data_IF_526075832268
#
_entry.id   IF_526075832268
#
_cell.length_a   1.000
_cell.length_b   1.000
_cell.length_c   1.000
_cell.angle_alpha   90.00
_cell.angle_beta   90.00
_cell.angle_gamma   90.00
#
_symmetry.space_group_name_H-M   'P 1'
#
loop_
_entity.id
_entity.type
_entity.pdbx_description
1 polymer ?
#
# COMPACT_ATOMS: atom_id res chain seq x y z
N UNK A 1 -7.98 -8.13 -39.58
CA UNK A 1 -8.07 -9.80 -39.43
C UNK A 1 -7.33 -10.34 -37.91
N UNK A 2 -7.12 -9.58 -37.07
CA UNK A 2 -6.84 -10.47 -35.97
C UNK A 2 -8.13 -10.73 -35.07
N UNK A 3 -9.23 -10.06 -34.90
CA UNK A 3 -10.29 -10.36 -34.14
C UNK A 3 -10.75 -12.08 -34.27
N UNK A 4 -10.92 -12.70 -35.33
CA UNK A 4 -11.53 -13.96 -35.82
C UNK A 4 -11.14 -14.97 -35.30
N UNK A 5 -9.72 -14.83 -34.67
CA UNK A 5 -9.07 -15.65 -33.06
C UNK A 5 -9.79 -16.02 -32.05
N UNK A 6 -11.07 -14.89 -31.49
CA UNK A 6 -11.95 -15.00 -30.75
C UNK A 6 -13.15 -15.50 -30.97
N UNK A 7 -13.44 -14.99 -32.42
CA UNK A 7 -15.12 -15.76 -32.13
C UNK A 7 -15.12 -16.47 -33.76
N UNK A 8 -15.95 -17.44 -33.61
CA UNK A 8 -16.31 -18.13 -34.87
C UNK A 8 -17.23 -16.85 -35.79
N UNK A 9 -16.98 -16.92 -37.10
CA UNK A 9 -17.94 -15.65 -37.80
C UNK A 9 -18.71 -15.31 -37.78
N UNK A 10 -19.80 -16.55 -37.35
CA UNK A 10 -21.45 -16.89 -37.63
C UNK A 10 -21.71 -16.30 -36.08
N UNK A 11 -21.28 -16.05 -34.76
CA UNK A 11 -21.09 -15.86 -33.38
C UNK A 11 -22.01 -14.25 -33.38
N UNK A 12 -23.31 -14.48 -32.80
CA UNK A 12 -23.59 -13.22 -32.54
C UNK A 12 -22.89 -12.06 -32.12
N UNK A 13 -22.18 -12.18 -31.24
CA UNK A 13 -21.11 -11.23 -30.76
C UNK A 13 -20.68 -10.75 -31.75
N UNK A 14 -19.67 -11.55 -32.58
CA UNK A 14 -18.79 -10.83 -33.70
C UNK A 14 -19.46 -9.78 -34.90
N UNK A 15 -20.84 -10.42 -35.38
CA UNK A 15 -21.89 -10.07 -36.17
C UNK A 15 -22.28 -8.41 -35.68
N UNK A 16 -22.67 -8.43 -34.18
CA UNK A 16 -22.63 -7.24 -33.47
C UNK A 16 -21.58 -6.32 -33.04
N UNK A 17 -20.24 -6.61 -32.66
CA UNK A 17 -18.83 -5.95 -32.79
C UNK A 17 -18.36 -5.47 -34.07
N UNK A 18 -19.16 -5.57 -35.14
CA UNK A 18 -19.00 -5.58 -36.51
C UNK A 18 -19.73 -4.53 -36.86
N UNK A 19 -20.94 -4.34 -36.37
CA UNK A 19 -21.79 -3.15 -36.56
C UNK A 19 -21.70 -2.13 -35.51
N UNK A 20 -21.58 -2.15 -33.82
CA UNK A 20 -20.90 -0.88 -33.70
C UNK A 20 -19.30 -0.65 -33.85
N UNK A 21 -18.45 -1.38 -34.31
CA UNK A 21 -17.18 -0.85 -34.18
C UNK A 21 -16.37 -1.28 -35.63
N UNK A 22 -17.35 -0.47 -37.01
CA UNK A 22 -16.64 -0.86 -38.16
C UNK A 22 -15.36 -0.51 -38.70
N UNK A 23 -14.91 0.11 -38.24
CA UNK A 23 -13.21 0.39 -38.35
C UNK A 23 -12.50 -0.79 -37.94
N UNK A 24 -13.15 -1.57 -36.75
CA UNK A 24 -12.13 -2.96 -36.52
C UNK A 24 -12.29 -4.01 -37.50
N UNK A 25 -12.72 -4.17 -38.80
CA UNK A 25 -12.54 -4.99 -40.12
C UNK A 25 -11.25 -4.18 -40.93
N UNK A 26 -10.51 -3.62 -40.89
CA UNK A 26 -10.16 -2.35 -41.40
C UNK A 26 -8.38 -2.48 -41.32
N UNK A 27 -8.13 -2.83 -39.94
CA UNK A 27 -7.10 -3.12 -39.40
C UNK A 27 -6.32 -1.90 -39.00
N UNK A 28 -7.19 -1.08 -39.21
CA UNK A 28 -6.73 0.73 -38.82
C UNK A 28 -6.78 0.66 -36.96
N UNK A 29 -5.94 1.28 -36.23
CA UNK A 29 -6.06 0.99 -34.95
C UNK A 29 -7.48 2.25 -34.91
N UNK A 30 -8.30 1.16 -34.20
CA UNK A 30 -9.46 1.63 -34.10
C UNK A 30 -9.53 2.12 -32.69
N UNK A 31 -10.20 3.03 -31.94
CA UNK A 31 -10.47 3.91 -30.53
C UNK A 31 -10.82 3.04 -29.63
N UNK A 32 -11.60 1.74 -29.65
CA UNK A 32 -11.70 0.83 -28.70
C UNK A 32 -10.54 -0.77 -29.30
N UNK A 33 -9.92 -0.79 -29.88
CA UNK A 33 -9.26 -2.15 -30.18
C UNK A 33 -8.84 -2.90 -28.57
N UNK A 34 -8.22 -1.46 -27.73
CA UNK A 34 -7.46 -2.22 -26.09
C UNK A 34 -8.66 -2.73 -25.63
N UNK A 35 -9.98 -2.78 -25.82
CA UNK A 35 -11.43 -3.10 -25.46
C UNK A 35 -11.72 -4.22 -25.39
N UNK A 36 -11.25 -4.84 -26.58
CA UNK A 36 -11.73 -6.49 -27.00
C UNK A 36 -11.07 -7.70 -25.75
N UNK A 37 -9.99 -7.73 -25.77
CA UNK A 37 -9.67 -8.78 -24.71
C UNK A 37 -10.45 -8.61 -23.44
N UNK A 38 -10.80 -7.30 -22.87
CA UNK A 38 -12.18 -7.88 -21.86
C UNK A 38 -13.66 -8.06 -22.55
N UNK A 39 -13.92 -7.33 -23.81
CA UNK A 39 -14.96 -7.96 -24.36
C UNK A 39 -14.95 -9.27 -24.27
N UNK A 40 -14.06 -10.25 -25.09
CA UNK A 40 -13.46 -11.47 -24.94
C UNK A 40 -13.77 -12.41 -23.61
N UNK A 41 -13.62 -11.85 -22.75
CA UNK A 41 -13.20 -12.04 -21.41
C UNK A 41 -14.51 -12.35 -20.66
N UNK A 42 -15.62 -10.68 -20.74
CA UNK A 42 -16.85 -10.42 -20.23
C UNK A 42 -17.72 -12.28 -20.75
N UNK A 43 -17.81 -12.25 -22.23
CA UNK A 43 -18.43 -13.34 -22.88
C UNK A 43 -18.35 -14.36 -21.96
N UNK A 44 -16.94 -14.84 -21.96
CA UNK A 44 -16.34 -16.16 -21.07
C UNK A 44 -16.95 -16.79 -20.05
N UNK A 45 -17.05 -15.01 -19.27
CA UNK A 45 -17.70 -15.50 -17.61
C UNK A 45 -18.88 -15.51 -17.49
N UNK A 46 -19.45 -14.35 -18.35
CA UNK A 46 -20.72 -13.58 -17.81
C UNK A 46 -22.10 -14.16 -19.38
N UNK A 47 -21.39 -13.92 -20.63
CA UNK A 47 -22.50 -14.55 -22.09
C UNK A 47 -22.33 -13.60 -22.97
N UNK A 48 -22.79 -14.05 -23.83
CA UNK A 48 -22.34 -12.94 -24.87
C UNK A 48 -23.44 -11.56 -24.48
N UNK A 49 -24.45 -11.98 -24.02
CA UNK A 49 -25.25 -10.57 -23.86
C UNK A 49 -24.79 -9.34 -22.68
N UNK A 50 -23.74 -9.97 -22.21
CA UNK A 50 -23.16 -8.66 -21.01
C UNK A 50 -22.10 -8.12 -21.80
N UNK A 51 -21.55 -9.00 -22.62
CA UNK A 51 -20.35 -8.59 -23.17
C UNK A 51 -20.74 -7.45 -24.31
N UNK A 52 -21.73 -8.06 -25.08
CA UNK A 52 -22.43 -7.28 -25.88
C UNK A 52 -22.92 -5.81 -25.31
N UNK A 53 -23.53 -5.85 -24.06
CA UNK A 53 -24.05 -5.12 -23.18
C UNK A 53 -22.99 -3.79 -23.02
N UNK A 54 -21.80 -4.53 -22.58
CA UNK A 54 -20.38 -3.96 -22.37
C UNK A 54 -20.05 -2.83 -23.41
N UNK A 55 -20.06 -3.61 -24.70
CA UNK A 55 -19.63 -2.91 -25.97
C UNK A 55 -20.10 -2.18 -26.48
N UNK A 56 -21.97 -1.68 -26.26
CA UNK A 56 -22.66 -0.87 -26.95
C UNK A 56 -22.48 -0.04 -25.38
N UNK A 57 -22.32 0.16 -24.38
CA UNK A 57 -22.23 0.97 -23.27
C UNK A 57 -20.78 2.19 -24.01
N UNK A 58 -19.64 1.29 -24.10
CA UNK A 58 -18.40 2.26 -24.46
C UNK A 58 -18.86 2.85 -25.72
N UNK A 59 -19.75 2.61 -26.82
CA UNK A 59 -19.47 3.65 -28.05
C UNK A 59 -20.77 4.72 -27.58
N UNK A 60 -21.72 4.43 -26.76
CA UNK A 60 -22.30 5.34 -25.85
C UNK A 60 -21.80 6.23 -25.19
N UNK A 61 -20.52 5.71 -23.73
CA UNK A 61 -20.52 6.77 -23.44
C UNK A 61 -19.48 8.26 -23.73
N UNK A 62 -18.60 8.09 -25.11
CA UNK A 62 -18.15 9.00 -25.54
C UNK A 62 -16.65 9.01 -25.29
N UNK A 63 -16.18 8.11 -24.02
CA UNK A 63 -15.00 8.17 -23.59
C UNK A 63 -13.90 8.03 -24.83
N UNK A 64 -12.86 8.43 -24.44
CA UNK A 64 -11.77 8.78 -25.83
C UNK A 64 -10.95 7.84 -25.70
N UNK A 65 -10.37 7.54 -24.50
CA UNK A 65 -9.75 6.10 -24.68
C UNK A 65 -10.21 4.82 -23.49
N UNK A 66 -9.96 3.98 -23.67
CA UNK A 66 -10.31 2.81 -22.35
C UNK A 66 -9.12 1.89 -22.70
N UNK A 67 -8.33 1.15 -21.81
CA UNK A 67 -7.73 -0.06 -21.42
C UNK A 67 -7.97 -0.35 -20.11
N UNK A 68 -7.78 -1.67 -20.24
CA UNK A 68 -8.28 -2.72 -19.14
C UNK A 68 -7.67 -2.72 -18.18
N UNK A 69 -6.47 -2.23 -18.18
CA UNK A 69 -5.58 -2.39 -17.00
C UNK A 69 -4.06 -2.58 -17.15
N UNK A 70 -3.76 -3.23 -18.14
CA UNK A 70 -2.45 -4.09 -18.35
C UNK A 70 -2.09 -3.80 -19.86
N UNK A 71 -0.58 -3.46 -20.23
CA UNK A 71 -0.13 -3.48 -21.25
C UNK A 71 0.34 -4.73 -21.57
N UNK A 72 -0.23 -5.36 -22.60
CA UNK A 72 -0.21 -6.62 -22.76
C UNK A 72 0.35 -6.27 -24.55
N UNK A 73 1.73 -7.21 -24.75
CA UNK A 73 2.20 -7.29 -26.08
C UNK A 73 1.12 -8.55 -26.32
N UNK A 74 0.17 -8.10 -27.98
CA UNK A 74 -1.04 -9.18 -28.23
C UNK A 74 -0.50 -10.41 -28.84
N UNK A 75 0.38 -10.59 -28.73
CA UNK A 75 1.20 -11.95 -29.76
C UNK A 75 1.82 -13.04 -28.50
N UNK A 76 1.82 -12.81 -27.36
CA UNK A 76 2.32 -14.23 -26.32
C UNK A 76 0.70 -14.59 -25.71
N UNK A 77 0.14 -15.09 -26.23
CA UNK A 77 -0.47 -16.83 -25.38
C UNK A 77 -1.06 -16.51 -24.14
N UNK A 78 -2.43 -16.98 -24.21
CA UNK A 78 -2.72 -17.73 -22.83
C UNK A 78 -3.12 -17.46 -21.27
N UNK A 79 -2.19 -16.04 -21.19
CA UNK A 79 -2.85 -15.05 -20.24
C UNK A 79 -3.29 -14.01 -20.64
N UNK A 80 -4.62 -13.19 -21.24
CA UNK A 80 -5.28 -12.39 -21.07
C UNK A 80 -5.38 -11.34 -20.02
N UNK A 81 -4.61 -10.69 -19.13
CA UNK A 81 -4.92 -10.15 -18.05
C UNK A 81 -5.35 -8.59 -18.45
N UNK A 82 -6.47 -9.10 -18.39
CA UNK A 82 -7.88 -8.23 -18.09
C UNK A 82 -7.77 -7.82 -16.69
N UNK A 83 -6.85 -7.77 -15.91
CA UNK A 83 -6.43 -7.75 -14.04
C UNK A 83 -7.17 -6.39 -13.74
N UNK A 84 -7.11 -5.02 -14.35
CA UNK A 84 -7.93 -4.09 -14.12
C UNK A 84 -9.00 -4.24 -13.71
N UNK A 85 -10.00 -4.55 -14.95
CA UNK A 85 -11.37 -4.68 -14.50
C UNK A 85 -12.10 -6.30 -13.92
N UNK A 86 -11.26 -6.99 -14.37
CA UNK A 86 -11.92 -8.40 -13.62
C UNK A 86 -11.74 -8.63 -12.46
N UNK A 87 -10.54 -7.95 -12.17
CA UNK A 87 -10.30 -8.08 -10.83
C UNK A 87 -11.06 -7.29 -9.64
N UNK A 88 -11.39 -6.58 -10.18
CA UNK A 88 -12.79 -5.49 -9.56
C UNK A 88 -13.68 -6.55 -9.04
N UNK A 89 -14.17 -7.11 -10.38
CA UNK A 89 -15.12 -8.24 -10.68
C UNK A 89 -15.19 -9.48 -9.59
N UNK A 90 -13.78 -9.59 -9.25
CA UNK A 90 -13.78 -10.92 -8.28
C UNK A 90 -14.30 -10.37 -6.99
N UNK A 91 -14.40 -11.86 -6.56
CA UNK A 91 -15.38 -12.11 -5.31
C UNK A 91 -15.22 -11.04 -4.33
N UNK A 92 -13.99 -10.62 -3.90
CA UNK A 92 -13.77 -10.02 -3.05
C UNK A 92 -14.08 -8.32 -2.21
N UNK A 93 -14.77 -7.46 -3.63
CA UNK A 93 -15.49 -6.29 -3.55
C UNK A 93 -17.16 -6.54 -3.53
N UNK A 94 -18.01 -7.59 -4.09
CA UNK A 94 -19.05 -7.71 -4.55
C UNK A 94 -19.48 -6.80 -5.34
N UNK A 95 -19.11 -6.45 -6.45
CA UNK A 95 -19.60 -5.51 -7.47
C UNK A 95 -20.58 -6.25 -8.42
N UNK A 96 -21.84 -5.05 -8.86
CA UNK A 96 -22.60 -6.02 -9.77
C UNK A 96 -22.12 -5.31 -11.19
N UNK A 97 -22.38 -6.24 -11.96
CA UNK A 97 -21.15 -5.99 -13.16
C UNK A 97 -21.89 -4.91 -14.29
N UNK A 98 -22.75 -4.78 -14.45
CA UNK A 98 -23.92 -3.72 -15.39
C UNK A 98 -23.37 -2.36 -14.59
N UNK A 99 -23.38 -2.24 -13.35
CA UNK A 99 -23.28 -1.00 -12.45
C UNK A 99 -22.03 -0.72 -12.58
N UNK A 100 -21.02 -1.76 -12.46
CA UNK A 100 -19.77 -1.21 -12.63
C UNK A 100 -19.83 -0.69 -14.15
N UNK A 101 -19.69 -1.17 -14.78
CA UNK A 101 -19.91 -0.91 -16.44
C UNK A 101 -20.75 0.16 -16.69
N UNK A 102 -21.75 1.34 -15.97
CA UNK A 102 -22.41 2.13 -15.66
C UNK A 102 -21.11 3.18 -15.72
N UNK A 103 -20.81 2.65 -13.59
CA UNK A 103 -19.89 3.80 -13.07
C UNK A 103 -19.19 4.41 -13.93
N UNK A 104 -18.04 3.31 -14.42
CA UNK A 104 -17.11 3.34 -15.26
C UNK A 104 -16.82 4.15 -16.32
N UNK A 105 -18.31 3.68 -17.33
CA UNK A 105 -18.35 4.43 -18.08
C UNK A 105 -18.70 6.04 -18.78
N UNK A 106 -20.11 5.79 -17.94
CA UNK A 106 -20.58 7.75 -17.51
C UNK A 106 -19.90 8.08 -16.31
N UNK A 107 -20.69 7.63 -15.21
CA UNK A 107 -20.70 8.47 -13.70
C UNK A 107 -18.68 9.20 -13.67
N UNK A 108 -17.90 7.87 -14.33
CA UNK A 108 -17.05 8.64 -13.85
C UNK A 108 -16.20 9.47 -14.86
N UNK A 109 -17.07 9.53 -16.28
CA UNK A 109 -16.68 10.21 -17.50
C UNK A 109 -17.21 11.70 -17.00
N UNK A 110 -18.28 11.85 -16.19
CA UNK A 110 -18.94 13.05 -15.46
C UNK A 110 -18.14 13.34 -14.74
N UNK A 111 -17.05 13.28 -13.85
CA UNK A 111 -15.61 12.95 -13.18
C UNK A 111 -14.51 13.75 -13.84
N UNK A 112 -14.51 13.94 -15.22
CA UNK A 112 -13.40 14.25 -15.99
C UNK A 112 -12.62 12.89 -15.80
N UNK A 113 -12.65 12.07 -15.90
CA UNK A 113 -11.96 10.63 -16.37
C UNK A 113 -12.49 10.65 -17.82
N UNK A 114 -11.76 11.35 -18.87
CA UNK A 114 -12.17 11.48 -20.41
C UNK A 114 -11.03 9.91 -20.98
N UNK A 115 -10.32 9.34 -20.24
CA UNK A 115 -9.49 8.14 -20.48
C UNK A 115 -9.04 7.01 -19.01
N UNK A 116 -9.67 5.85 -19.39
CA UNK A 116 -9.64 4.72 -18.52
C UNK A 116 -8.77 4.06 -18.46
N UNK A 117 -7.41 3.88 -17.72
CA UNK A 117 -6.38 3.53 -18.05
C UNK A 117 -5.48 2.85 -16.62
N UNK A 118 -4.54 2.49 -16.69
CA UNK A 118 -4.21 1.24 -15.48
C UNK A 118 -3.98 2.40 -13.84
N UNK A 119 -3.70 3.84 -14.13
CA UNK A 119 -3.37 4.27 -13.33
C UNK A 119 -5.17 4.59 -12.36
N UNK A 120 -6.09 4.67 -13.12
CA UNK A 120 -7.57 4.77 -12.82
C UNK A 120 -7.81 3.28 -12.24
N UNK A 121 -7.38 1.95 -12.85
CA UNK A 121 -7.94 0.76 -11.93
C UNK A 121 -6.97 1.08 -10.38
N UNK A 122 -6.10 1.23 -10.80
CA UNK A 122 -5.03 0.74 -9.17
C UNK A 122 -5.94 1.99 -8.23
N UNK A 123 -5.93 3.22 -8.38
CA UNK A 123 -6.92 4.29 -7.86
C UNK A 123 -8.12 3.20 -7.21
N UNK A 124 -8.82 2.93 -8.09
CA UNK A 124 -10.27 2.53 -7.72
C UNK A 124 -10.36 1.08 -6.94
N UNK A 125 -9.14 0.16 -7.31
CA UNK A 125 -8.71 -1.06 -6.43
C UNK A 125 -8.79 -0.35 -4.67
N UNK A 126 -7.44 0.45 -4.75
CA UNK A 126 -7.10 0.57 -3.38
C UNK A 126 -8.09 1.95 -2.34
N UNK A 127 -8.93 2.43 -2.98
CA UNK A 127 -9.97 2.77 -2.64
C UNK A 127 -11.10 2.08 -2.43
N UNK A 128 -11.21 0.80 -2.95
CA UNK A 128 -12.36 -0.48 -2.42
C UNK A 128 -11.59 -1.15 -1.19
N UNK A 129 -10.49 -1.55 -1.52
CA UNK A 129 -9.38 -2.44 -0.27
C UNK A 129 -9.20 -1.15 0.61
N UNK A 130 -8.86 0.08 0.59
CA UNK A 130 -8.74 0.43 1.85
C UNK A 130 -10.09 0.33 2.37
N UNK A 131 -11.23 0.85 1.93
CA UNK A 131 -12.61 0.79 2.73
C UNK A 131 -12.99 -0.11 3.67
N UNK A 132 -12.47 -1.70 3.22
CA UNK A 132 -12.51 -2.76 3.71
C UNK A 132 -12.01 -2.62 4.37
N UNK A 133 -10.39 -2.64 4.52
CA UNK A 133 -9.67 -2.59 5.50
C UNK A 133 -10.01 -1.35 6.91
N UNK A 134 -10.45 -0.43 6.29
CA UNK A 134 -11.02 1.12 7.90
C UNK A 134 -12.58 0.57 8.27
N UNK A 135 -13.47 0.32 7.25
CA UNK A 135 -14.64 0.00 7.70
C UNK A 135 -14.94 -1.47 8.24
N UNK A 136 -14.09 -2.44 7.67
CA UNK A 136 -14.50 -4.33 7.60
C UNK A 136 -15.42 -4.86 7.07
N UNK A 137 -16.08 -3.72 5.81
CA UNK A 137 -16.53 -3.61 4.86
C UNK A 137 -16.49 -2.05 3.96
N UNK A 138 -16.72 -2.82 2.37
CA UNK A 138 -17.60 -1.70 1.58
C UNK A 138 -18.23 -0.67 1.81
N UNK A 139 -18.52 0.19 2.26
CA UNK A 139 -19.68 1.31 2.72
C UNK A 139 -20.10 1.91 0.91
N UNK A 140 -19.22 2.42 0.03
CA UNK A 140 -19.74 2.98 -0.79
C UNK A 140 -18.54 2.56 -1.82
N UNK A 141 -19.84 1.39 -2.65
CA UNK A 141 -19.04 0.96 -3.96
C UNK A 141 -18.70 1.77 -4.67
N UNK A 142 -19.35 3.13 -5.60
CA UNK A 142 -19.70 3.54 -6.52
C UNK A 142 -19.52 5.43 -6.15
N UNK A 143 -18.30 5.89 -5.67
CA UNK A 143 -18.17 7.26 -5.29
C UNK A 143 -18.83 8.17 -6.27
N UNK A 144 -19.54 9.36 -5.50
CA UNK A 144 -20.01 10.66 -6.75
C UNK A 144 -18.45 11.25 -6.85
N UNK A 145 -17.62 11.51 -6.41
CA UNK A 145 -15.90 12.10 -6.64
C UNK A 145 -15.09 10.45 -6.18
N UNK A 146 -14.27 9.78 -7.24
CA UNK A 146 -13.69 8.49 -7.09
C UNK A 146 -12.08 9.41 -6.39
N UNK A 147 -11.90 10.45 -7.11
CA UNK A 147 -10.36 11.13 -6.05
C UNK A 147 -10.70 11.43 -4.74
N UNK A 148 -11.84 12.45 -4.92
CA UNK A 148 -11.83 12.45 -3.03
C UNK A 148 -12.25 11.67 -2.14
N UNK A 149 -13.06 10.39 -2.66
CA UNK A 149 -13.36 9.30 -1.83
C UNK A 149 -12.12 8.95 -1.43
N UNK A 150 -11.24 8.20 -2.75
CA UNK A 150 -10.00 7.95 -2.16
C UNK A 150 -8.89 8.31 -1.36
N UNK A 151 -8.75 10.42 -1.55
CA UNK A 151 -8.06 10.94 -0.56
C UNK A 151 -8.07 10.36 0.45
N UNK A 152 -10.07 10.74 0.90
CA UNK A 152 -10.25 10.64 1.86
C UNK A 152 -10.16 9.25 3.37
N UNK A 153 -10.40 8.23 2.54
CA UNK A 153 -10.20 6.97 2.58
C UNK A 153 -8.79 6.49 3.41
N UNK A 154 -7.53 6.88 2.55
CA UNK A 154 -6.53 6.96 2.46
C UNK A 154 -6.06 7.68 3.48
N UNK A 155 -6.01 9.31 4.28
CA UNK A 155 -6.10 9.94 5.15
C UNK A 155 -6.57 8.70 6.22
N UNK A 156 -7.96 8.34 6.16
CA UNK A 156 -8.34 7.70 7.30
C UNK A 156 -7.54 6.53 7.94
N UNK A 157 -7.55 5.80 6.89
CA UNK A 157 -6.32 4.58 6.87
C UNK A 157 -4.82 4.74 7.33
N UNK A 158 -4.72 5.66 7.10
CA UNK A 158 -2.79 6.34 7.37
C UNK A 158 -3.17 6.54 8.96
N UNK A 159 -4.24 7.37 9.27
CA UNK A 159 -4.17 7.85 10.58
C UNK A 159 -4.70 6.49 11.39
N UNK A 160 -4.95 5.87 11.45
CA UNK A 160 -5.49 4.42 12.35
C UNK A 160 -4.47 3.71 12.00
N UNK A 161 -3.23 3.85 11.05
CA UNK A 161 -1.86 2.70 10.94
C UNK A 161 -1.01 3.39 12.11
N UNK A 162 -0.99 4.65 12.25
CA UNK A 162 0.02 5.16 12.85
C UNK A 162 -0.52 5.15 14.45
N UNK A 163 -1.47 5.43 14.15
CA UNK A 163 -2.07 5.52 16.26
C UNK A 163 -2.11 3.84 16.46
N UNK A 164 -2.22 2.83 15.46
CA UNK A 164 -1.82 1.08 15.93
C UNK A 164 -0.54 1.20 16.57
N UNK A 165 0.67 2.12 15.29
CA UNK A 165 2.24 1.80 15.79
C UNK A 165 2.41 2.30 17.21
N UNK A 166 1.64 3.14 16.81
CA UNK A 166 2.34 4.35 18.57
C UNK A 166 1.60 3.46 19.75
N UNK A 167 0.87 2.96 19.23
CA UNK A 167 0.36 2.03 20.51
C UNK A 167 1.26 0.57 21.14
N UNK A 168 1.21 0.05 19.76
CA UNK A 168 1.98 -0.89 20.14
C UNK A 168 3.58 -1.05 20.41
N UNK A 169 4.05 0.53 20.16
CA UNK A 169 5.32 0.92 20.82
C UNK A 169 5.10 1.57 21.94
N UNK A 170 3.63 1.83 23.03
CA UNK A 170 3.71 1.81 24.04
C UNK A 170 3.78 0.86 24.99
N UNK A 171 3.03 -0.20 24.65
CA UNK A 171 2.84 -1.26 24.88
C UNK A 171 4.10 -1.86 25.37
N UNK A 172 5.16 -1.93 24.28
CA UNK A 172 6.23 -2.55 24.38
C UNK A 172 7.50 -1.70 25.60
N UNK A 173 7.16 -0.66 24.99
CA UNK A 173 8.02 0.41 25.93
C UNK A 173 7.86 0.24 27.42
N UNK A 174 6.70 -0.30 28.00
CA UNK A 174 6.10 -0.90 29.17
C UNK A 174 7.11 -2.04 29.80
N UNK A 175 7.52 -2.65 28.58
CA UNK A 175 8.09 -4.06 29.27
C UNK A 175 10.11 -3.79 29.90
N UNK A 176 10.32 -2.47 29.22
CA UNK A 176 11.45 -2.28 29.65
C UNK A 176 11.79 -0.89 30.60
N UNK A 177 10.43 -0.18 30.90
CA UNK A 177 10.54 0.78 31.81
C UNK A 177 10.74 1.21 33.02
N UNK A 178 10.98 -0.51 33.38
CA UNK A 178 12.14 -0.32 35.06
C UNK A 178 13.26 -0.26 34.43
N UNK A 179 13.80 -0.26 33.22
CA UNK A 179 15.65 -0.19 32.92
C UNK A 179 16.00 1.14 32.73
N UNK A 180 14.96 2.28 32.95
CA UNK A 180 15.38 3.60 33.17
C UNK A 180 16.58 3.99 34.80
N UNK A 181 17.33 4.47 34.29
CA UNK A 181 18.60 4.58 35.67
C UNK A 181 19.18 5.78 35.57
N UNK A 182 19.14 6.57 36.91
CA UNK A 182 20.09 7.68 37.18
C UNK A 182 21.09 7.45 37.85
N UNK A 183 22.48 7.48 36.99
CA UNK A 183 23.46 7.33 37.97
C UNK A 183 24.23 8.76 38.21
N UNK A 184 25.49 8.66 38.51
CA UNK A 184 26.36 9.89 38.90
C UNK A 184 26.56 10.78 38.03
N UNK A 185 26.85 9.89 36.85
CA UNK A 185 27.55 11.14 35.58
C UNK A 185 26.78 10.53 34.29
N UNK A 186 26.48 9.78 34.15
CA UNK A 186 25.07 9.06 33.17
C UNK A 186 23.93 8.81 33.73
N UNK A 187 22.91 8.47 32.62
CA UNK A 187 21.51 8.08 32.81
C UNK A 187 21.33 6.94 31.95
N UNK A 188 20.19 6.25 31.73
CA UNK A 188 19.54 5.31 30.69
C UNK A 188 17.80 6.01 30.82
N UNK A 189 17.58 6.06 29.37
CA UNK A 189 16.03 6.96 29.31
C UNK A 189 15.51 6.02 28.22
N UNK A 190 14.52 5.49 28.41
CA UNK A 190 13.95 4.22 27.66
C UNK A 190 12.37 5.72 26.55
N UNK A 191 12.68 6.00 25.44
CA UNK A 191 11.85 6.28 24.71
C UNK A 191 10.64 6.05 24.85
N UNK A 192 9.88 7.07 24.86
CA UNK A 192 8.24 6.91 25.64
C UNK A 192 7.59 6.68 23.88
N UNK A 193 7.60 7.31 22.96
CA UNK A 193 7.13 7.41 21.45
C UNK A 193 8.12 7.56 20.04
N UNK A 194 7.28 6.92 19.36
CA UNK A 194 8.28 6.40 18.37
C UNK A 194 9.30 8.09 17.47
N UNK A 195 8.87 9.18 17.64
CA UNK A 195 9.05 10.01 17.46
C UNK A 195 10.46 10.23 17.84
N UNK A 196 10.78 10.27 19.05
CA UNK A 196 11.89 10.36 19.98
C UNK A 196 13.24 9.40 18.90
N UNK A 197 12.76 8.70 18.56
CA UNK A 197 13.94 7.12 18.07
C UNK A 197 14.61 8.08 16.55
N UNK A 198 12.95 8.79 15.76
CA UNK A 198 13.27 9.59 14.74
C UNK A 198 14.19 10.55 15.13
N UNK A 199 13.91 11.34 16.27
CA UNK A 199 14.97 12.60 16.34
C UNK A 199 16.26 12.03 17.10
N UNK A 200 16.52 10.57 17.40
CA UNK A 200 17.80 10.09 17.95
C UNK A 200 18.47 10.11 16.97
N UNK A 201 17.73 9.53 15.45
CA UNK A 201 18.55 8.66 14.33
C UNK A 201 19.07 10.04 13.43
N UNK A 202 18.31 11.35 13.29
CA UNK A 202 18.76 12.54 13.02
C UNK A 202 19.81 13.35 13.31
N UNK A 203 19.61 13.63 15.32
CA UNK A 203 20.85 13.57 16.00
C UNK A 203 22.44 13.14 15.62
N UNK A 204 22.40 11.63 16.14
CA UNK A 204 23.71 11.02 15.97
C UNK A 204 23.78 10.64 14.28
N UNK A 205 23.32 11.01 13.27
CA UNK A 205 23.15 10.79 12.06
C UNK A 205 23.67 9.45 11.62
N UNK A 206 22.41 8.61 12.12
CA UNK A 206 22.35 6.70 11.86
C UNK A 206 20.85 6.40 12.01
N UNK A 207 20.59 5.33 11.63
CA UNK A 207 19.63 5.05 10.83
C UNK A 207 18.68 4.02 12.58
N UNK A 208 18.85 4.56 13.50
CA UNK A 208 17.46 4.58 14.28
C UNK A 208 16.01 4.53 14.15
N UNK A 209 15.90 5.55 13.38
CA UNK A 209 14.29 5.92 13.20
C UNK A 209 13.49 4.67 12.35
N UNK A 210 14.56 3.88 11.15
CA UNK A 210 14.37 2.76 11.30
C UNK A 210 13.82 1.68 11.50
N UNK A 211 13.64 1.74 13.05
CA UNK A 211 13.80 0.52 14.05
C UNK A 211 12.15 0.70 14.90
N UNK A 212 11.32 1.90 14.62
CA UNK A 212 10.30 2.14 15.26
C UNK A 212 9.32 0.92 14.99
N UNK A 213 9.02 -0.05 13.67
CA UNK A 213 8.64 -0.94 13.34
C UNK A 213 9.14 -2.54 14.31
N UNK A 214 10.36 -2.52 14.40
CA UNK A 214 10.99 -3.09 14.95
C UNK A 214 10.77 -3.29 16.29
N UNK A 215 10.60 -2.03 16.87
CA UNK A 215 10.67 -1.81 18.38
C UNK A 215 8.45 -2.23 18.69
N UNK A 216 7.96 -1.89 17.74
CA UNK A 216 6.35 -2.23 18.11
C UNK A 216 6.22 -3.28 17.71
N UNK A 217 6.93 -4.65 16.53
CA UNK A 217 7.20 -5.63 16.74
C UNK A 217 7.27 -6.50 17.65
N UNK A 218 8.27 -6.29 18.98
CA UNK A 218 8.63 -6.62 19.98
C UNK A 218 10.19 -7.15 19.68
N UNK A 219 11.18 -7.30 18.31
CA UNK A 219 11.89 -7.72 17.83
C UNK A 219 13.27 -6.96 18.42
N UNK A 220 13.50 -6.18 19.12
CA UNK A 220 14.09 -5.45 20.05
C UNK A 220 14.08 -4.54 20.64
N UNK A 221 14.51 -3.49 21.51
CA UNK A 221 13.97 -2.58 22.57
C UNK A 221 15.30 -1.21 22.31
N UNK A 222 14.63 0.23 22.11
CA UNK A 222 16.06 0.77 21.70
C UNK A 222 16.11 1.82 23.24
N UNK A 223 17.72 1.94 24.17
CA UNK A 223 17.40 2.76 25.18
C UNK A 223 18.13 3.75 24.80
N UNK A 224 18.23 4.96 25.66
CA UNK A 224 19.58 6.11 25.59
C UNK A 224 20.35 5.93 26.32
N UNK A 225 21.18 6.15 25.86
CA UNK A 225 22.51 6.80 27.36
C UNK A 225 22.83 7.98 26.99
N UNK A 226 22.42 8.79 28.19
CA UNK A 226 22.71 10.40 28.51
C UNK A 226 23.31 11.02 29.26
N UNK A 227 23.45 12.04 29.36
CA UNK A 227 24.69 12.51 30.61
C UNK A 227 23.50 12.98 31.25
N UNK A 228 24.05 13.06 32.35
CA UNK A 228 23.09 13.13 33.48
C UNK A 228 22.61 14.90 33.37
N UNK A 229 23.37 15.68 33.42
CA UNK A 229 23.48 17.00 33.70
C UNK A 229 22.15 17.43 32.13
N UNK A 230 22.08 16.78 31.11
CA UNK A 230 21.67 16.79 29.71
C UNK A 230 20.92 15.85 29.10
N UNK A 231 19.80 15.27 30.07
CA UNK A 231 19.36 14.10 29.54
C UNK A 231 18.75 14.18 27.81
N UNK A 232 18.16 15.38 27.81
CA UNK A 232 17.49 15.66 26.67
C UNK A 232 18.67 15.70 25.48
N UNK A 233 19.94 16.00 25.50
CA UNK A 233 20.98 15.40 24.57
C UNK A 233 21.06 14.00 24.34
N UNK A 234 21.15 13.59 22.62
CA UNK A 234 21.74 12.35 22.28
C UNK A 234 22.69 12.15 22.68
N UNK A 235 23.22 11.36 22.92
CA UNK A 235 25.31 11.07 23.23
C UNK A 235 25.35 9.33 22.89
N UNK A 236 24.54 8.38 22.93
CA UNK A 236 24.78 6.83 22.38
C UNK A 236 23.22 6.59 22.65
N UNK A 237 23.30 5.70 21.39
CA UNK A 237 21.90 4.93 21.25
C UNK A 237 22.34 3.45 21.33
N UNK A 238 21.81 2.64 22.62
CA UNK A 238 21.44 1.15 22.82
C UNK A 238 20.64 0.46 22.10
N UNK A 239 20.98 -1.17 21.40
CA UNK A 239 19.77 -1.93 21.17
C UNK A 239 19.83 -3.17 21.70
N UNK A 240 18.42 -3.11 22.82
CA UNK A 240 18.57 -4.28 23.46
C UNK A 240 17.73 -4.87 22.82
N UNK A 241 18.13 -6.94 22.42
CA UNK A 241 17.77 -7.65 22.06
C UNK A 241 17.16 -9.19 23.07
N UNK A 242 16.07 -9.35 23.64
CA UNK A 242 16.39 -10.15 24.72
C UNK A 242 17.06 -9.57 25.66
N UNK A 243 17.87 -10.26 26.54
CA UNK A 243 18.96 -9.53 27.70
C UNK A 243 20.22 -9.76 27.17
N UNK A 244 20.36 -8.73 25.91
CA UNK A 244 21.60 -8.00 25.61
C UNK A 244 21.62 -7.25 24.70
N UNK A 245 22.50 -5.89 25.12
CA UNK A 245 22.52 -5.27 24.00
C UNK A 245 23.68 -5.47 23.07
N UNK A 246 23.49 -5.80 21.95
CA UNK A 246 23.67 -5.76 20.80
C UNK A 246 24.14 -4.69 19.64
N UNK A 247 23.71 -3.12 20.37
CA UNK A 247 24.75 -2.06 19.57
C UNK A 247 24.77 -0.84 20.65
N UNK A 248 25.86 -0.80 20.40
CA UNK A 248 26.19 0.88 21.42
C UNK A 248 26.29 1.92 20.82
N UNK A 249 25.89 2.56 19.83
CA UNK A 249 26.55 3.84 18.70
C UNK A 249 26.54 4.99 19.26
N UNK A 250 27.16 6.33 19.08
CA UNK A 250 27.30 7.58 19.13
C UNK A 250 27.18 8.14 18.14
N UNK A 251 27.23 9.34 17.84
CA UNK A 251 27.15 10.08 16.65
C UNK A 251 28.20 9.80 15.72
N UNK A 252 27.73 9.26 14.67
CA UNK A 252 28.32 9.04 13.36
C UNK A 252 28.72 7.63 13.36
N UNK A 253 28.07 6.85 14.24
CA UNK A 253 28.12 5.46 14.56
C UNK A 253 29.44 5.31 15.73
N UNK A 254 29.95 6.34 16.45
CA UNK A 254 31.21 6.31 16.90
C UNK A 254 31.06 4.87 18.02
N UNK A 255 31.70 4.12 18.17
CA UNK A 255 31.71 3.28 19.39
C UNK A 255 31.78 4.22 21.18
N UNK A 256 31.09 3.15 21.78
CA UNK A 256 30.89 4.30 23.01
C UNK A 256 32.49 4.42 23.80
N UNK A 257 32.85 5.05 24.42
CA UNK A 257 33.85 5.34 25.31
C UNK A 257 34.24 4.75 27.04
N UNK A 258 35.83 4.65 27.25
CA UNK A 258 35.63 3.70 28.62
C UNK A 258 34.75 4.04 29.58
N UNK A 259 34.69 5.28 29.44
CA UNK A 259 33.34 5.80 30.52
C UNK A 259 32.48 5.38 30.56
N UNK A 260 31.81 5.93 29.35
CA UNK A 260 30.33 4.85 28.81
C UNK A 260 30.21 3.65 29.04
N UNK A 261 31.47 2.65 28.58
CA UNK A 261 31.25 1.12 29.14
C UNK A 261 31.39 1.12 30.68
N UNK A 262 32.15 1.05 31.34
CA UNK A 262 32.31 1.06 32.85
C UNK A 262 30.71 1.45 33.17
N UNK A 263 30.18 2.75 32.76
CA UNK A 263 28.81 2.87 33.43
C UNK A 263 27.89 1.85 32.80
N UNK A 264 28.10 1.45 31.71
CA UNK A 264 26.88 0.15 31.25
C UNK A 264 27.46 -1.12 31.68
N UNK A 265 28.33 -1.42 32.06
CA UNK A 265 28.43 -2.97 32.68
C UNK A 265 28.26 -2.48 33.99
N UNK A 266 28.19 -1.82 34.65
CA UNK A 266 27.64 -1.97 36.05
C UNK A 266 26.44 -1.82 36.07
N UNK A 267 25.47 -0.94 35.12
CA UNK A 267 23.94 -0.59 35.11
C UNK A 267 23.42 -2.15 34.18
N UNK A 268 24.14 -2.75 33.61
CA UNK A 268 23.48 -4.24 32.59
C UNK A 268 23.30 -5.14 33.98
N UNK A 269 24.94 -5.11 34.95
CA UNK A 269 25.06 -6.47 35.83
C UNK A 269 23.78 -6.45 37.04
N UNK A 270 23.76 -5.06 37.08
CA UNK A 270 22.10 -4.86 37.99
C UNK A 270 20.99 -5.22 37.45
N UNK A 271 20.77 -5.09 36.07
CA UNK A 271 19.77 -6.06 35.55
C UNK A 271 19.65 -6.93 34.75
N UNK A 272 20.91 -7.78 35.05
CA UNK A 272 20.71 -9.07 34.64
C UNK A 272 21.14 -8.99 32.74
N UNK A 273 21.61 -7.82 32.14
CA UNK A 273 22.14 -7.47 31.12
C UNK A 273 23.42 -7.78 30.36
N UNK A 274 23.28 -8.63 29.42
CA UNK A 274 24.63 -9.12 28.96
C UNK A 274 24.92 -7.65 27.98
N UNK A 275 26.57 -7.50 27.86
CA UNK A 275 26.82 -6.59 27.30
C UNK A 275 27.73 -7.38 25.79
N UNK A 276 27.27 -7.23 24.73
CA UNK A 276 27.64 -8.26 23.38
C UNK A 276 28.26 -7.11 21.94
N UNK A 277 28.91 -5.40 22.95
CA UNK A 277 29.12 -4.94 21.82
C UNK A 277 30.77 -4.37 22.51
#
# INVERSE_FOLDING_TARGET
>A
MQYYRYWDQNSKLLIRLNTLFPTISDGKNGKYQNSIPLIYELERRYGANEAIYFAEQLVRSGIQSFECGAKHNYLDSATHDTDGFTRLLDKDFNLNLRRLIDYVLFDLYRQGYAKINSAFWTEYYDYLRMQKEFHGKIREKYPESLKTAHDVIALKVNLARQAAVCKDFSDRVGEVEHLAYEGSRYCIVVPSQPKELADEGINLSHCVGDYISRVASGDCHILFLRRKHAPDQSLVTLQLSGQSICQAQGLNRRSITSDERKFLCNWARENNIQIAV
#
